data_IF_132526438915
#
_entry.id   IF_132526438915
#
_cell.length_a   1.000
_cell.length_b   1.000
_cell.length_c   1.000
_cell.angle_alpha   90.00
_cell.angle_beta   90.00
_cell.angle_gamma   90.00
#
_symmetry.space_group_name_H-M   'P 1'
#
loop_
_entity.id
_entity.type
_entity.pdbx_description
1 polymer ?
#
# COMPACT_ATOMS: atom_id res chain seq x y z
N UNK A 1 -41.54 -5.12 -31.72
CA UNK A 1 -40.82 -5.82 -31.20
C UNK A 1 -39.43 -5.15 -31.05
N UNK A 2 -38.97 -5.05 -32.03
CA UNK A 2 -37.83 -3.38 -32.14
C UNK A 2 -37.77 -2.37 -30.51
N UNK A 3 -39.05 -1.73 -30.41
CA UNK A 3 -38.85 -0.92 -29.60
C UNK A 3 -38.28 -1.52 -28.26
N UNK A 4 -38.94 -3.03 -27.81
CA UNK A 4 -38.42 -3.80 -26.62
C UNK A 4 -36.76 -3.95 -26.57
N UNK A 5 -36.58 -4.22 -27.94
CA UNK A 5 -35.16 -4.60 -28.49
C UNK A 5 -34.19 -4.00 -28.37
N UNK A 6 -34.51 -2.61 -29.12
CA UNK A 6 -33.42 -1.23 -28.60
C UNK A 6 -33.82 -0.56 -27.35
N UNK A 7 -34.63 -1.11 -26.29
CA UNK A 7 -34.52 -1.24 -24.96
C UNK A 7 -33.39 -2.17 -23.84
N UNK A 8 -33.95 -3.45 -24.45
CA UNK A 8 -32.93 -4.09 -23.55
C UNK A 8 -31.02 -3.88 -23.98
N UNK A 9 -31.49 -3.83 -25.22
CA UNK A 9 -29.36 -3.47 -25.72
C UNK A 9 -29.25 -1.84 -24.88
N UNK A 10 -30.26 -0.65 -25.22
CA UNK A 10 -29.63 0.54 -24.16
C UNK A 10 -29.70 0.02 -22.53
N UNK A 11 -30.62 -0.58 -22.17
CA UNK A 11 -30.48 -1.00 -20.78
C UNK A 11 -29.05 -2.13 -20.61
N UNK A 12 -28.28 -2.91 -21.69
CA UNK A 12 -27.44 -3.64 -21.26
C UNK A 12 -26.00 -2.83 -21.86
N UNK A 13 -26.21 -1.71 -22.54
CA UNK A 13 -25.11 -0.32 -22.63
C UNK A 13 -25.08 0.32 -20.81
N UNK A 14 -26.42 0.78 -20.55
CA UNK A 14 -25.96 1.38 -18.89
C UNK A 14 -25.84 0.26 -17.83
N UNK A 15 -25.84 -0.83 -17.80
CA UNK A 15 -25.13 -1.50 -16.86
C UNK A 15 -23.57 -1.67 -17.34
N UNK A 16 -23.26 -1.53 -18.25
CA UNK A 16 -21.63 -1.77 -18.80
C UNK A 16 -21.04 -0.34 -18.23
N UNK A 17 -21.89 0.82 -18.51
CA UNK A 17 -21.26 1.94 -17.97
C UNK A 17 -21.51 2.04 -16.37
N UNK A 18 -22.32 1.61 -15.57
CA UNK A 18 -22.63 1.76 -14.29
C UNK A 18 -21.30 0.47 -13.96
N UNK A 19 -21.48 -0.55 -14.11
CA UNK A 19 -20.25 -1.45 -13.87
C UNK A 19 -18.74 -0.40 -14.47
N UNK A 20 -18.42 0.32 -14.77
CA UNK A 20 -17.16 0.39 -15.59
C UNK A 20 -17.22 1.55 -14.43
N UNK A 21 -18.19 2.52 -13.78
CA UNK A 21 -18.05 3.52 -13.07
C UNK A 21 -18.01 3.43 -11.85
N UNK A 22 -18.73 2.14 -11.41
CA UNK A 22 -18.55 1.35 -9.73
C UNK A 22 -16.91 1.24 -9.81
N UNK A 23 -16.61 0.14 -10.80
CA UNK A 23 -15.51 0.18 -11.05
C UNK A 23 -14.07 1.28 -10.48
N UNK A 24 -14.68 2.83 -11.50
CA UNK A 24 -13.73 3.95 -10.89
C UNK A 24 -13.30 4.71 -9.66
N UNK A 25 -14.64 4.74 -9.13
CA UNK A 25 -14.74 5.07 -8.02
C UNK A 25 -14.59 4.11 -6.76
N UNK A 26 -14.50 2.43 -6.70
CA UNK A 26 -13.99 1.20 -5.98
C UNK A 26 -12.09 1.72 -6.15
N UNK A 27 -11.56 1.65 -7.35
CA UNK A 27 -10.50 2.11 -7.60
C UNK A 27 -9.86 2.90 -6.70
N UNK A 28 -10.36 4.27 -7.22
CA UNK A 28 -9.86 5.70 -6.32
C UNK A 28 -10.34 5.72 -4.90
N UNK A 29 -11.16 5.17 -4.67
CA UNK A 29 -11.18 4.84 -2.56
C UNK A 29 -10.39 3.85 -2.39
N UNK A 30 -10.17 2.90 -3.08
CA UNK A 30 -8.62 1.89 -2.80
C UNK A 30 -7.23 2.90 -2.85
N UNK A 31 -6.95 3.47 -3.55
CA UNK A 31 -5.75 4.61 -4.01
C UNK A 31 -5.55 5.72 -2.77
N UNK A 32 -6.97 6.39 -2.21
CA UNK A 32 -6.66 7.34 -1.11
C UNK A 32 -7.04 6.31 -0.06
N UNK A 33 -7.25 5.53 0.42
CA UNK A 33 -7.33 5.10 1.43
C UNK A 33 -6.02 4.23 1.60
N UNK A 34 -5.03 4.10 0.76
CA UNK A 34 -3.85 3.93 0.33
C UNK A 34 -2.73 4.62 0.97
N UNK A 35 -2.99 5.90 0.66
CA UNK A 35 -2.49 7.34 0.78
C UNK A 35 -3.06 7.50 2.70
N UNK A 36 -3.59 6.94 3.21
CA UNK A 36 -4.16 7.94 4.23
C UNK A 36 -3.65 6.74 5.15
N UNK A 37 -3.64 5.73 4.62
CA UNK A 37 -2.99 4.71 5.37
C UNK A 37 -1.31 4.79 6.06
N UNK A 38 -0.92 5.00 4.47
CA UNK A 38 0.62 4.94 4.50
C UNK A 38 0.98 6.46 5.09
N UNK A 39 0.07 7.11 5.30
CA UNK A 39 0.71 8.89 6.26
C UNK A 39 0.37 8.60 7.52
N UNK A 40 -1.07 7.48 8.14
CA UNK A 40 -0.79 7.27 9.81
C UNK A 40 -0.06 6.35 9.83
N UNK A 41 0.41 5.04 9.24
CA UNK A 41 1.76 4.73 9.41
C UNK A 41 3.50 5.26 9.77
N UNK A 42 3.51 6.38 8.43
CA UNK A 42 4.69 7.22 8.46
C UNK A 42 4.50 7.97 9.90
N UNK A 43 3.18 8.45 10.30
CA UNK A 43 3.46 9.17 11.78
C UNK A 43 3.69 8.33 12.80
N UNK A 44 3.17 6.87 12.69
CA UNK A 44 3.28 6.34 14.00
C UNK A 44 4.95 5.76 14.21
N UNK A 45 5.49 5.61 12.55
CA UNK A 45 6.62 5.10 12.65
C UNK A 45 7.64 6.55 12.67
N UNK A 46 7.51 7.91 13.02
CA UNK A 46 8.28 9.20 13.49
C UNK A 46 8.02 9.18 14.63
N UNK A 47 6.73 9.13 15.40
CA UNK A 47 6.40 8.71 17.02
C UNK A 47 7.46 7.89 17.46
N UNK A 48 6.96 6.83 17.15
CA UNK A 48 8.40 5.77 17.94
C UNK A 48 9.63 5.89 17.84
N UNK A 49 10.43 6.69 16.90
CA UNK A 49 11.70 6.91 16.31
C UNK A 49 12.09 8.06 17.15
N UNK A 50 10.97 9.10 17.30
CA UNK A 50 11.23 10.17 18.54
C UNK A 50 11.03 9.67 19.88
N UNK A 51 10.19 8.33 20.03
CA UNK A 51 10.37 7.83 21.23
C UNK A 51 11.70 7.53 21.65
N UNK A 52 12.21 6.58 20.53
CA UNK A 52 13.61 5.68 20.93
C UNK A 52 15.07 7.41 21.32
N UNK A 53 15.11 8.01 19.90
CA UNK A 53 16.21 9.05 19.95
C UNK A 53 15.86 9.97 21.27
N UNK A 54 14.76 10.04 22.12
CA UNK A 54 14.40 10.24 23.44
C UNK A 54 15.11 9.85 24.58
N UNK A 55 14.90 8.45 24.41
CA UNK A 55 15.35 7.17 25.26
C UNK A 55 16.97 7.64 24.93
N UNK A 56 17.69 7.50 23.48
CA UNK A 56 19.08 7.85 23.43
C UNK A 56 19.79 9.16 24.14
N UNK A 57 18.75 10.09 24.43
CA UNK A 57 19.03 11.55 24.59
C UNK A 57 19.18 11.98 26.03
N UNK A 58 18.29 10.69 26.81
CA UNK A 58 18.67 10.76 28.19
C UNK A 58 19.53 9.84 28.58
N UNK A 59 19.93 8.75 27.87
CA UNK A 59 21.58 7.77 28.36
C UNK A 59 22.35 8.38 28.00
N UNK A 60 22.51 9.07 27.43
CA UNK A 60 23.58 10.13 26.86
C UNK A 60 23.72 11.51 28.04
N UNK A 61 22.24 11.84 28.07
CA UNK A 61 22.44 12.75 29.60
C UNK A 61 23.46 12.07 30.71
N UNK A 62 22.69 11.05 31.21
CA UNK A 62 22.82 10.41 32.33
C UNK A 62 24.37 9.63 32.51
N UNK A 63 25.01 9.51 31.30
CA UNK A 63 26.61 9.37 31.26
C UNK A 63 27.24 10.80 31.29
N UNK A 64 26.74 12.02 30.43
CA UNK A 64 26.91 13.32 31.02
C UNK A 64 26.97 13.77 32.27
N UNK A 65 25.96 13.87 32.70
CA UNK A 65 25.94 13.88 34.60
C UNK A 65 27.05 12.95 35.05
N UNK A 66 27.35 12.05 35.12
CA UNK A 66 28.32 10.94 35.61
C UNK A 66 29.52 11.69 35.71
N UNK A 67 30.04 12.01 33.52
CA UNK A 67 31.16 12.31 33.62
C UNK A 67 31.78 13.52 34.15
N UNK A 68 30.74 14.71 34.23
CA UNK A 68 31.11 15.91 34.64
C UNK A 68 31.48 15.74 36.20
N UNK A 69 30.29 15.00 36.94
CA UNK A 69 30.81 14.74 38.76
C UNK A 69 31.86 14.49 38.57
N UNK A 70 32.16 12.82 37.48
CA UNK A 70 33.92 12.60 38.06
C UNK A 70 34.77 13.44 37.48
N UNK A 71 34.78 14.60 36.90
CA UNK A 71 35.87 15.51 36.06
C UNK A 71 35.94 16.65 37.71
N UNK A 72 34.76 17.03 38.34
CA UNK A 72 34.92 17.94 39.47
C UNK A 72 35.24 17.06 40.59
N UNK A 73 35.42 15.87 40.71
CA UNK A 73 35.86 14.80 41.82
C UNK A 73 37.19 15.09 41.38
N UNK A 74 37.85 15.04 40.10
CA UNK A 74 39.36 15.09 40.08
C UNK A 74 39.76 15.79 40.52
N UNK A 75 39.28 17.45 39.84
CA UNK A 75 39.51 18.40 39.84
C UNK A 75 39.92 19.48 41.64
N UNK A 76 38.76 18.69 42.14
CA UNK A 76 38.68 18.68 43.44
C UNK A 76 40.27 18.34 44.35
N UNK A 77 39.80 16.71 43.52
CA UNK A 77 41.48 16.31 44.12
C UNK A 77 42.51 16.30 43.56
N UNK A 78 42.87 17.64 42.31
CA UNK A 78 43.96 18.00 41.86
C UNK A 78 44.40 19.01 43.04
N UNK A 79 43.13 20.55 43.03
CA UNK A 79 43.20 21.20 43.98
C UNK A 79 44.28 20.70 45.30
N UNK A 80 43.42 19.99 46.35
CA UNK A 80 43.94 19.32 47.44
C UNK A 80 45.46 18.81 47.40
N UNK A 81 46.00 18.29 46.12
CA UNK A 81 47.07 17.75 46.40
C UNK A 81 48.01 19.06 45.91
N UNK A 82 47.36 20.08 44.97
CA UNK A 82 48.36 21.26 44.57
C UNK A 82 48.42 22.33 46.23
N UNK A 83 47.44 22.49 46.94
CA UNK A 83 47.06 23.20 48.58
C UNK A 83 47.97 22.22 49.07
N UNK A 84 48.61 21.00 49.09
CA UNK A 84 49.63 20.09 49.75
C UNK A 84 50.91 20.68 49.48
N UNK A 85 51.33 20.26 47.75
CA UNK A 85 52.60 20.76 47.42
C UNK A 85 52.81 22.54 47.89
N UNK A 86 52.57 23.60 47.64
CA UNK A 86 52.73 24.63 48.43
C UNK A 86 53.22 24.25 49.81
N UNK A 87 52.45 23.73 51.01
CA UNK A 87 52.32 23.55 51.89
C UNK A 87 54.14 22.78 52.12
N UNK A 88 54.03 21.88 51.50
CA UNK A 88 55.50 21.04 52.02
C UNK A 88 56.44 21.32 51.06
N UNK A 89 56.86 22.73 50.05
CA UNK A 89 57.31 23.64 50.04
C UNK A 89 57.58 24.70 51.05
N UNK A 90 56.77 25.21 51.65
CA UNK A 90 56.76 26.34 52.86
C UNK A 90 57.63 25.53 54.07
N UNK A 91 57.01 23.94 54.36
CA UNK A 91 58.11 23.54 54.91
C UNK A 91 59.57 23.24 54.35
N UNK A 92 59.67 22.90 53.07
CA UNK A 92 61.15 22.62 52.76
C UNK A 92 62.35 24.33 53.60
N UNK A 93 61.52 25.33 52.28
CA UNK A 93 62.01 26.24 53.01
C UNK A 93 62.04 27.21 54.75
N UNK A 94 61.21 26.42 55.30
CA UNK A 94 61.88 26.79 56.96
C UNK A 94 62.86 25.64 57.23
N UNK A 95 62.61 24.33 56.63
CA UNK A 95 63.46 23.34 57.10
C UNK A 95 65.36 23.72 56.74
N UNK A 96 64.65 24.31 55.59
CA UNK A 96 66.82 24.81 54.89
C UNK A 96 66.79 26.21 55.63
N UNK A 97 66.04 26.70 56.41
CA UNK A 97 66.21 27.87 57.51
C UNK A 97 66.94 27.27 58.50
N UNK A 98 66.36 26.68 59.17
CA UNK A 98 66.51 25.62 60.56
C UNK A 98 68.32 24.95 60.29
N UNK A 99 68.30 24.29 59.09
CA UNK A 99 69.72 23.63 58.58
C UNK A 99 70.99 24.96 58.74
N UNK A 100 70.44 26.21 58.08
CA UNK A 100 71.49 27.23 58.11
C UNK A 100 71.64 27.72 59.17
N UNK A 101 71.01 27.69 60.28
CA UNK A 101 70.75 28.50 61.62
C UNK A 101 71.15 27.53 62.89
N UNK A 102 71.24 26.28 62.63
CA UNK A 102 71.55 25.59 63.82
C UNK A 102 73.02 25.50 64.14
N UNK A 103 73.44 25.54 65.44
CA UNK A 103 74.91 25.14 65.95
C UNK A 103 75.40 23.83 66.09
N UNK A 104 74.07 23.27 66.52
CA UNK A 104 73.99 21.81 66.80
C UNK A 104 74.48 20.81 65.97
N UNK A 105 75.15 19.92 65.37
CA UNK A 105 75.42 18.70 64.56
C UNK A 105 74.29 17.74 64.55
N UNK A 106 73.67 17.65 65.68
CA UNK A 106 72.70 16.76 65.88
C UNK A 106 71.25 16.96 65.45
N UNK A 107 71.12 18.14 65.28
CA UNK A 107 69.86 19.36 65.00
C UNK A 107 70.17 18.95 63.28
N UNK A 108 71.16 19.38 62.80
CA UNK A 108 71.58 19.73 61.43
C UNK A 108 71.58 18.06 60.94
N UNK A 109 71.59 16.89 61.27
CA UNK A 109 71.60 15.83 60.86
C UNK A 109 69.90 15.74 60.81
N UNK A 110 69.43 15.71 61.98
CA UNK A 110 67.70 15.06 61.83
C UNK A 110 67.10 16.39 60.83
N UNK A 111 67.45 17.92 61.05
CA UNK A 111 66.86 18.77 60.44
C UNK A 111 66.95 17.99 58.39
N UNK A 112 68.34 17.43 58.38
CA UNK A 112 68.84 17.40 56.74
C UNK A 112 67.71 16.36 56.16
N UNK A 113 67.43 15.00 57.46
CA UNK A 113 67.05 13.67 57.18
C UNK A 113 65.39 13.93 57.08
N UNK A 114 64.68 14.98 57.72
CA UNK A 114 63.18 15.76 57.12
C UNK A 114 63.63 16.66 56.01
N UNK A 115 64.61 17.23 55.60
CA UNK A 115 64.51 17.75 54.43
C UNK A 115 64.31 16.80 53.23
N UNK A 116 65.05 15.70 53.42
CA UNK A 116 64.98 14.69 52.38
C UNK A 116 63.45 13.95 52.39
N UNK A 117 62.92 13.56 53.49
CA UNK A 117 61.78 13.25 53.49
C UNK A 117 60.98 13.99 52.83
N UNK A 118 60.95 15.41 52.95
CA UNK A 118 59.95 16.41 52.74
C UNK A 118 60.01 16.51 50.86
N UNK A 119 61.29 16.55 50.48
CA UNK A 119 61.64 16.26 49.42
C UNK A 119 61.26 15.23 48.18
N UNK A 120 61.36 14.06 49.08
CA UNK A 120 61.01 13.29 48.45
C UNK A 120 59.21 12.91 48.56
N UNK A 121 58.38 13.54 49.50
CA UNK A 121 57.26 13.76 49.08
C UNK A 121 56.29 14.63 48.32
N UNK A 122 57.17 15.70 47.74
CA UNK A 122 57.04 16.73 47.30
C UNK A 122 57.18 16.01 45.74
N UNK A 123 57.92 15.06 44.90
CA UNK A 123 58.42 14.30 43.88
C UNK A 123 56.75 13.56 43.88
N UNK A 124 56.51 13.17 45.28
CA UNK A 124 55.15 12.35 45.22
C UNK A 124 53.04 12.86 44.83
N UNK A 125 53.88 14.12 45.30
CA UNK A 125 52.33 14.76 45.06
C UNK A 125 52.87 15.42 43.54
N UNK A 126 53.80 15.99 43.45
CA UNK A 126 54.27 16.39 41.49
C UNK A 126 53.29 15.10 40.72
N UNK A 127 54.24 13.86 41.28
CA UNK A 127 53.56 12.49 39.84
C UNK A 127 52.02 12.55 40.28
N UNK A 128 51.22 12.66 41.52
CA UNK A 128 49.89 12.56 41.54
C UNK A 128 48.91 13.44 40.75
N UNK A 129 49.36 14.79 40.95
CA UNK A 129 48.98 16.37 40.35
C UNK A 129 49.00 15.28 39.05
N UNK A 130 50.36 15.33 38.21
CA UNK A 130 50.51 14.91 36.52
C UNK A 130 49.67 13.97 36.73
N UNK A 131 49.20 13.02 37.04
CA UNK A 131 48.64 11.64 37.10
C UNK A 131 46.90 11.83 36.95
N UNK A 132 46.37 12.98 37.84
CA UNK A 132 45.12 13.40 38.31
C UNK A 132 44.16 14.68 36.76
N UNK A 133 45.76 15.44 36.57
CA UNK A 133 45.38 16.22 35.41
C UNK A 133 45.32 15.02 34.61
N UNK A 134 46.07 14.42 33.95
CA UNK A 134 45.99 13.31 32.60
C UNK A 134 44.73 12.59 32.47
N UNK A 135 44.14 12.16 34.13
CA UNK A 135 43.05 11.27 33.99
C UNK A 135 42.06 12.30 33.86
N UNK A 136 41.59 13.87 34.56
CA UNK A 136 40.72 14.73 33.93
C UNK A 136 40.70 15.14 32.35
N UNK A 137 42.02 15.18 31.84
CA UNK A 137 41.50 15.81 30.57
C UNK A 137 40.93 14.56 29.73
N UNK A 138 41.32 13.38 30.10
CA UNK A 138 40.61 11.83 29.62
C UNK A 138 38.92 12.09 29.60
N UNK A 139 38.39 12.15 31.11
CA UNK A 139 37.23 12.37 31.31
C UNK A 139 36.56 13.88 30.58
N UNK A 140 37.57 15.27 30.24
CA UNK A 140 36.61 16.19 29.43
C UNK A 140 36.77 15.86 27.94
N UNK A 141 37.71 14.82 27.35
CA UNK A 141 37.46 14.48 26.07
C UNK A 141 36.31 13.67 26.28
N UNK A 142 35.73 12.65 26.32
CA UNK A 142 34.55 12.01 26.75
C UNK A 142 33.68 13.12 27.17
N UNK A 143 33.66 14.23 28.14
CA UNK A 143 32.21 14.98 28.18
C UNK A 143 32.31 15.63 26.52
N UNK A 144 33.07 16.16 25.95
CA UNK A 144 33.03 16.49 24.46
C UNK A 144 32.25 15.95 23.62
N UNK A 145 32.81 14.19 23.65
CA UNK A 145 31.88 13.66 22.74
C UNK A 145 30.78 13.12 23.59
N UNK A 146 30.37 12.75 24.53
CA UNK A 146 28.68 13.08 24.98
C UNK A 146 27.78 13.77 24.65
N UNK A 147 28.40 15.44 24.77
CA UNK A 147 27.72 16.72 24.96
C UNK A 147 27.45 16.70 23.23
N UNK A 148 28.38 16.26 22.03
CA UNK A 148 28.15 15.89 20.83
C UNK A 148 27.70 15.35 20.05
N UNK A 149 27.64 13.61 20.88
CA UNK A 149 26.12 12.54 20.25
C UNK A 149 25.17 13.38 20.62
N UNK A 150 24.26 13.80 21.54
CA UNK A 150 23.19 14.43 22.52
C UNK A 150 22.74 15.46 21.26
N UNK A 151 23.81 16.12 21.02
CA UNK A 151 23.49 17.59 20.16
C UNK A 151 23.63 16.73 18.58
N UNK A 152 23.91 15.88 18.36
CA UNK A 152 23.78 15.10 16.90
C UNK A 152 22.28 14.56 17.20
N UNK A 153 21.82 13.68 18.28
CA UNK A 153 20.42 12.91 18.43
C UNK A 153 19.21 14.09 18.28
N UNK A 154 19.41 15.31 18.92
CA UNK A 154 18.98 16.68 19.63
C UNK A 154 18.19 16.82 17.62
N UNK A 155 19.19 17.10 17.04
CA UNK A 155 18.96 17.15 15.94
C UNK A 155 18.43 16.35 15.09
N UNK A 156 18.54 15.47 14.89
CA UNK A 156 17.46 14.23 14.75
C UNK A 156 15.70 14.39 14.99
N UNK A 157 15.62 14.43 16.39
CA UNK A 157 14.83 14.60 16.82
C UNK A 157 13.59 15.85 16.28
N UNK A 158 14.65 16.54 15.84
CA UNK A 158 13.87 18.02 15.98
C UNK A 158 13.60 18.24 14.45
N UNK A 159 14.46 17.25 13.26
CA UNK A 159 14.21 17.06 11.90
C UNK A 159 12.82 16.09 12.08
N UNK A 160 12.73 15.23 12.25
CA UNK A 160 11.85 13.98 12.60
C UNK A 160 10.45 14.86 12.68
N UNK A 161 10.37 15.91 14.20
CA UNK A 161 9.28 16.51 14.39
C UNK A 161 8.60 17.33 13.06
N UNK A 162 9.89 18.14 12.39
CA UNK A 162 9.27 18.91 11.22
C UNK A 162 8.35 18.28 10.32
N UNK A 163 8.76 17.08 10.29
CA UNK A 163 7.94 16.16 9.32
C UNK A 163 6.35 15.68 9.52
N UNK A 164 6.21 15.52 11.04
CA UNK A 164 5.22 15.42 11.15
C UNK A 164 3.82 15.96 10.76
N UNK A 165 3.87 17.67 10.88
CA UNK A 165 2.70 18.45 10.06
C UNK A 165 1.83 17.88 8.81
N UNK A 166 3.25 17.56 7.66
CA UNK A 166 3.18 17.32 6.35
C UNK A 166 2.03 16.20 6.33
N UNK A 167 2.21 15.10 6.94
CA UNK A 167 1.63 13.32 7.15
C UNK A 167 0.31 13.54 7.43
N UNK A 168 0.26 15.04 8.82
CA UNK A 168 -1.29 14.91 9.23
C UNK A 168 -2.00 15.72 7.92
N UNK A 169 -1.57 16.70 7.56
CA UNK A 169 -2.33 17.30 6.26
C UNK A 169 -2.09 16.47 5.32
N UNK A 170 -1.96 15.28 4.90
CA UNK A 170 -1.87 13.98 3.75
C UNK A 170 -3.10 13.44 4.20
N UNK A 171 -2.72 12.85 5.84
CA UNK A 171 -3.43 11.98 6.12
C UNK A 171 -5.17 12.77 6.14
N UNK A 172 -5.27 13.92 6.64
CA UNK A 172 -6.67 14.71 6.56
C UNK A 172 -7.72 14.87 5.42
N UNK A 173 -6.05 15.22 4.41
CA UNK A 173 -6.99 15.20 2.97
C UNK A 173 -7.25 14.08 2.52
N UNK A 174 -6.49 13.17 3.01
CA UNK A 174 -7.09 11.84 2.16
C UNK A 174 -8.01 11.23 3.25
N UNK A 175 -7.98 11.43 4.39
CA UNK A 175 -9.68 10.57 4.93
C UNK A 175 -10.94 11.47 4.34
N UNK A 176 -10.71 13.08 3.65
CA UNK A 176 -11.56 13.64 3.42
C UNK A 176 -12.09 13.88 1.93
N UNK A 177 -11.02 12.71 1.52
CA UNK A 177 -11.44 12.31 -0.55
C UNK A 177 -11.94 10.74 0.17
N UNK A 178 -11.56 10.16 0.89
CA UNK A 178 -12.17 8.73 1.01
C UNK A 178 -13.75 8.98 0.98
N UNK A 179 -14.21 9.58 2.78
CA UNK A 179 -15.50 9.68 2.64
C UNK A 179 -16.23 9.82 1.80
N UNK A 180 -15.89 10.76 0.34
CA UNK A 180 -16.73 11.11 -0.60
C UNK A 180 -16.58 9.94 -1.71
N UNK A 181 -15.51 9.52 -1.79
CA UNK A 181 -15.58 8.50 -2.51
C UNK A 181 -16.24 7.14 -1.99
N UNK A 182 -16.67 6.69 -0.71
CA UNK A 182 -17.46 6.00 -0.33
C UNK A 182 -18.82 6.46 -0.65
N UNK A 183 -19.23 7.21 -0.25
CA UNK A 183 -20.83 8.24 -0.95
C UNK A 183 -21.02 8.14 -2.08
N UNK A 184 -19.89 8.20 -3.00
CA UNK A 184 -20.04 7.79 -4.56
C UNK A 184 -19.84 6.74 -4.84
N UNK A 185 -19.53 5.55 -4.42
CA UNK A 185 -19.39 4.51 -4.75
C UNK A 185 -20.76 3.62 -4.26
N UNK A 186 -20.82 4.01 -2.99
CA UNK A 186 -22.66 3.73 -2.67
C UNK A 186 -23.76 4.27 -3.74
N UNK A 187 -23.45 5.71 -3.88
CA UNK A 187 -24.71 5.43 -5.11
C UNK A 187 -24.61 4.99 -6.42
N UNK A 188 -23.11 4.63 -6.46
CA UNK A 188 -23.13 4.09 -8.24
C UNK A 188 -23.43 2.35 -8.06
N UNK A 189 -23.27 1.92 -6.77
CA UNK A 189 -23.65 0.82 -6.35
C UNK A 189 -25.59 0.33 -6.67
N UNK A 190 -26.26 1.45 -5.99
CA UNK A 190 -27.77 1.57 -5.81
C UNK A 190 -27.90 2.12 -7.01
N UNK A 191 -27.26 2.44 -8.53
CA UNK A 191 -27.71 2.80 -9.58
C UNK A 191 -27.26 1.45 -10.48
N UNK A 192 -26.29 0.58 -10.30
CA UNK A 192 -25.65 -0.53 -10.87
C UNK A 192 -27.31 -1.78 -10.44
N UNK A 193 -27.48 -1.61 -9.45
CA UNK A 193 -28.78 -2.57 -8.85
C UNK A 193 -30.07 -1.96 -9.38
N UNK A 194 -29.90 -0.63 -9.52
CA UNK A 194 -31.72 -1.01 -10.04
C UNK A 194 -31.45 -0.64 -12.10
N UNK A 195 -30.24 -0.44 -12.45
CA UNK A 195 -30.04 -0.84 -13.74
C UNK A 195 -30.05 -2.47 -14.23
N UNK A 196 -29.72 -3.35 -13.21
CA UNK A 196 -29.72 -4.74 -13.54
C UNK A 196 -31.12 -5.07 -13.01
N UNK A 197 -32.25 -4.68 -12.03
CA UNK A 197 -33.43 -5.39 -11.69
C UNK A 197 -33.93 -4.50 -13.05
N UNK A 198 -33.87 -3.43 -13.51
CA UNK A 198 -34.78 -3.21 -14.58
C UNK A 198 -34.64 -3.54 -15.77
N UNK A 199 -33.16 -4.23 -16.46
CA UNK A 199 -32.76 -5.06 -17.46
C UNK A 199 -33.30 -6.50 -17.03
N UNK A 200 -33.37 -7.02 -16.32
CA UNK A 200 -34.15 -8.01 -15.71
C UNK A 200 -35.74 -8.39 -16.40
N UNK A 201 -36.25 -7.29 -15.60
CA UNK A 201 -37.60 -6.98 -16.35
C UNK A 201 -38.28 -7.23 -17.41
N UNK A 202 -37.24 -6.12 -17.75
CA UNK A 202 -37.58 -6.09 -19.92
C UNK A 202 -36.87 -6.54 -20.21
N UNK A 203 -35.92 -8.05 -20.22
CA UNK A 203 -35.19 -8.96 -20.48
C UNK A 203 -36.05 -10.11 -20.65
N UNK A 204 -36.82 -10.17 -19.31
CA UNK A 204 -37.99 -11.54 -19.26
C UNK A 204 -38.97 -10.79 -19.69
N UNK A 205 -39.80 -9.90 -20.18
CA UNK A 205 -41.19 -9.69 -20.75
C UNK A 205 -40.22 -9.89 -22.38
N UNK A 206 -39.39 -9.80 -22.78
CA UNK A 206 -38.89 -9.91 -24.57
C UNK A 206 -38.53 -11.18 -24.36
N UNK A 207 -38.20 -11.95 -23.48
CA UNK A 207 -38.11 -13.22 -23.87
C UNK A 207 -40.07 -14.20 -23.71
N UNK A 208 -40.57 -13.57 -23.05
CA UNK A 208 -42.00 -14.14 -22.85
C UNK A 208 -42.73 -14.01 -24.76
N UNK A 209 -42.03 -12.83 -24.72
CA UNK A 209 -42.43 -12.10 -26.57
C UNK A 209 -42.27 -13.04 -27.33
N UNK A 210 -40.98 -13.83 -27.40
CA UNK A 210 -40.16 -14.46 -28.21
C UNK A 210 -40.70 -15.86 -28.14
N UNK A 211 -40.76 -16.29 -27.01
CA UNK A 211 -41.87 -17.76 -26.72
C UNK A 211 -42.87 -18.04 -27.44
N UNK A 212 -43.97 -16.89 -26.94
CA UNK A 212 -45.69 -16.51 -27.61
C UNK A 212 -45.18 -16.29 -28.59
N UNK A 213 -44.16 -15.86 -29.76
CA UNK A 213 -44.18 -15.62 -30.94
C UNK A 213 -43.68 -17.34 -31.54
N UNK A 214 -42.55 -17.45 -31.03
CA UNK A 214 -42.11 -19.04 -31.36
C UNK A 214 -43.22 -19.97 -31.57
N UNK A 215 -44.15 -19.74 -30.06
CA UNK A 215 -45.29 -20.84 -29.95
C UNK A 215 -46.31 -20.43 -31.23
N UNK A 216 -46.59 -19.53 -31.61
CA UNK A 216 -48.02 -19.04 -32.20
C UNK A 216 -47.40 -19.62 -34.12
N UNK A 217 -46.13 -19.41 -34.43
CA UNK A 217 -45.11 -19.70 -35.26
C UNK A 217 -45.41 -20.99 -35.33
N UNK A 218 -45.10 -21.91 -34.71
CA UNK A 218 -45.28 -23.70 -34.80
C UNK A 218 -46.46 -23.79 -34.77
N UNK A 219 -47.99 -23.42 -34.73
CA UNK A 219 -49.17 -23.35 -34.39
C UNK A 219 -49.51 -23.07 -36.15
N UNK A 220 -49.07 -21.76 -36.90
CA UNK A 220 -49.00 -21.51 -38.16
C UNK A 220 -48.15 -22.88 -38.89
N UNK A 221 -47.21 -23.03 -38.81
CA UNK A 221 -46.56 -23.89 -39.44
C UNK A 221 -47.37 -25.37 -39.70
N UNK A 222 -47.81 -25.71 -38.23
CA UNK A 222 -48.33 -26.88 -38.41
C UNK A 222 -50.10 -27.60 -38.74
N UNK A 223 -50.35 -25.94 -38.34
CA UNK A 223 -51.63 -25.85 -39.53
C UNK A 223 -51.64 -25.85 -41.13
N UNK A 224 -50.22 -25.10 -41.29
CA UNK A 224 -50.14 -25.48 -42.93
C UNK A 224 -49.44 -26.43 -43.42
N UNK A 225 -48.94 -27.30 -42.67
CA UNK A 225 -48.46 -28.78 -42.74
C UNK A 225 -49.70 -29.45 -42.94
N UNK A 226 -50.39 -29.40 -41.93
CA UNK A 226 -52.05 -30.36 -41.85
C UNK A 226 -52.68 -29.53 -43.38
N UNK A 227 -52.64 -28.64 -43.63
CA UNK A 227 -53.85 -28.49 -44.80
C UNK A 227 -52.82 -28.91 -46.04
N UNK A 228 -51.63 -28.75 -46.32
CA UNK A 228 -50.84 -29.73 -47.46
C UNK A 228 -51.48 -31.10 -47.25
N UNK A 229 -51.35 -31.68 -46.40
CA UNK A 229 -51.32 -33.51 -45.68
C UNK A 229 -52.78 -33.45 -46.37
N UNK A 230 -53.72 -32.69 -46.28
CA UNK A 230 -55.36 -33.03 -46.86
C UNK A 230 -54.91 -32.98 -48.31
N UNK A 231 -54.66 -31.80 -49.11
CA UNK A 231 -54.47 -31.53 -50.73
C UNK A 231 -53.80 -33.57 -51.13
N UNK A 232 -52.97 -33.54 -50.13
CA UNK A 232 -51.71 -34.55 -50.76
C UNK A 232 -52.46 -36.05 -50.51
N UNK A 233 -53.53 -36.09 -49.62
CA UNK A 233 -55.10 -37.05 -49.47
C UNK A 233 -55.69 -37.45 -50.27
N UNK A 234 -56.47 -36.07 -51.09
CA UNK A 234 -57.11 -36.26 -52.00
C UNK A 234 -56.91 -37.01 -53.49
N UNK A 235 -55.29 -36.24 -53.41
CA UNK A 235 -54.75 -36.53 -54.61
C UNK A 235 -54.61 -38.44 -54.80
N UNK A 236 -54.06 -38.32 -53.43
CA UNK A 236 -54.38 -40.00 -53.21
C UNK A 236 -55.86 -40.92 -53.51
N UNK A 237 -56.26 -40.22 -53.31
CA UNK A 237 -57.68 -41.39 -53.93
C UNK A 237 -58.26 -40.73 -54.76
N UNK A 238 -58.05 -39.74 -55.57
CA UNK A 238 -57.82 -40.09 -57.30
C UNK A 238 -57.15 -40.97 -58.07
N UNK A 239 -56.53 -41.57 -57.82
CA UNK A 239 -55.19 -42.45 -58.61
C UNK A 239 -56.13 -43.95 -58.15
N UNK A 240 -56.68 -44.44 -57.40
CA UNK A 240 -57.14 -45.85 -56.93
C UNK A 240 -58.40 -46.21 -57.90
N UNK A 241 -59.34 -45.18 -58.12
CA UNK A 241 -60.56 -45.71 -58.87
C UNK A 241 -60.53 -45.87 -60.26
N UNK A 242 -59.31 -45.94 -61.02
CA UNK A 242 -59.40 -46.09 -62.19
C UNK A 242 -58.79 -46.85 -63.02
N UNK A 243 -58.89 -48.73 -62.59
CA UNK A 243 -58.98 -49.83 -63.32
C UNK A 243 -59.96 -50.66 -63.91
N UNK A 244 -60.12 -51.15 -64.87
CA UNK A 244 -60.95 -52.28 -65.33
C UNK A 244 -62.26 -52.31 -65.40
N UNK A 245 -62.85 -53.05 -66.11
CA UNK A 245 -62.95 -52.86 -67.74
C UNK A 245 -64.38 -53.47 -68.40
N UNK A 246 -64.70 -53.43 -69.70
CA UNK A 246 -65.83 -53.87 -70.20
C UNK A 246 -67.02 -53.37 -70.58
N UNK A 247 -67.93 -53.45 -71.87
CA UNK A 247 -67.53 -54.37 -72.69
C UNK A 247 -68.47 -53.21 -74.25
N UNK A 248 -67.77 -54.00 -75.12
CA UNK A 248 -68.35 -53.70 -76.70
C UNK A 248 -69.63 -53.02 -77.20
N UNK A 249 -70.00 -52.83 -78.33
CA UNK A 249 -70.73 -52.52 -79.29
C UNK A 249 -70.50 -52.09 -80.49
N UNK A 250 -70.79 -52.40 -81.62
CA UNK A 250 -69.80 -52.40 -82.89
C UNK A 250 -70.05 -51.42 -84.09
N UNK A 251 -69.07 -50.88 -85.08
CA UNK A 251 -69.10 -50.61 -86.33
C UNK A 251 -69.88 -49.40 -87.11
N UNK A 252 -68.76 -48.58 -87.73
CA UNK A 252 -68.54 -48.43 -89.26
C UNK A 252 -67.83 -48.19 -89.79
N UNK A 253 -66.91 -47.95 -90.82
CA UNK A 253 -65.74 -47.66 -91.67
C UNK A 253 -65.81 -46.23 -92.40
N UNK A 254 -65.03 -45.67 -92.44
CA UNK A 254 -63.42 -45.63 -92.75
C UNK A 254 -63.03 -44.06 -93.20
N UNK A 255 -61.54 -43.80 -93.63
CA UNK A 255 -60.47 -43.81 -93.27
C UNK A 255 -59.72 -42.71 -92.63
N UNK A 256 -57.99 -42.56 -93.00
CA UNK A 256 -57.40 -41.56 -92.09
C UNK A 256 -56.25 -40.78 -93.05
N UNK A 257 -56.08 -39.32 -91.92
CA UNK A 257 -54.72 -38.69 -92.99
C UNK A 257 -54.00 -38.76 -91.65
N UNK A 258 -52.56 -39.23 -91.22
CA UNK A 258 -51.17 -38.74 -91.60
C UNK A 258 -50.82 -37.06 -91.07
N UNK A 259 -49.52 -37.17 -90.79
CA UNK A 259 -48.81 -36.11 -90.34
C UNK A 259 -48.45 -35.32 -89.10
N UNK A 260 -47.32 -34.95 -88.48
CA UNK A 260 -46.34 -34.70 -88.39
C UNK A 260 -45.59 -34.78 -87.02
N UNK A 261 -44.57 -35.10 -86.77
CA UNK A 261 -43.41 -34.79 -85.57
C UNK A 261 -42.80 -33.21 -86.09
N UNK A 262 -42.09 -32.89 -84.98
CA UNK A 262 -40.86 -32.86 -84.08
C UNK A 262 -40.70 -32.13 -83.29
N UNK A 263 -40.07 -32.39 -82.55
CA UNK A 263 -38.41 -32.47 -81.25
C UNK A 263 -38.74 -31.42 -80.53
N UNK A 264 -38.77 -32.01 -78.91
CA UNK A 264 -37.49 -31.51 -78.12
C UNK A 264 -36.12 -30.91 -78.68
N UNK A 265 -35.31 -30.08 -77.53
CA UNK A 265 -34.77 -30.05 -76.34
C UNK A 265 -35.16 -28.51 -75.38
N UNK A 266 -35.47 -28.26 -73.99
CA UNK A 266 -33.84 -28.63 -73.42
C UNK A 266 -32.65 -27.77 -73.59
N UNK A 267 -32.11 -27.12 -72.58
CA UNK A 267 -31.35 -27.84 -71.15
C UNK A 267 -30.68 -26.64 -70.54
N UNK A 268 -30.79 -27.00 -69.04
CA UNK A 268 -29.84 -26.64 -68.12
C UNK A 268 -29.27 -24.63 -68.01
N UNK A 269 -28.98 -23.93 -67.08
CA UNK A 269 -28.02 -23.93 -66.09
C UNK A 269 -28.47 -23.09 -65.12
N UNK A 270 -28.54 -23.26 -63.69
CA UNK A 270 -28.01 -24.70 -62.73
C UNK A 270 -26.22 -23.28 -62.29
N UNK A 271 -26.35 -22.50 -61.32
CA UNK A 271 -25.86 -22.25 -59.85
C UNK A 271 -24.28 -21.04 -60.64
N UNK A 272 -24.63 -19.99 -60.13
CA UNK A 272 -23.59 -19.40 -58.72
C UNK A 272 -24.57 -18.69 -57.84
#
# INVERSE_FOLDING_TARGET
MESLEKLVIQLRQKKQEATKLKKKAEKQLKETRSIERRSSSGLNSIDRKIESEREDVSDTSDILTRKTSQLESIERLVAVAEDRLTREKEAIEQTEQEIEFSENPEEKEENEAKLRSLNDSVQELIAEIKSRQKTAKKILDDVTQYSNFKSKITSKIQKQSKSKPSLRETMAKSHKVAEKFVKELERRTRAEDSTKKALEKVSGKFQELLTKKRKAAKKAADTKKRKAAKKAADTKKRKAAKKRPAKKKPTKKRPAKKKAAKKRPAKKKSRR
#
